data_IF_284068328663
#
_entry.id   IF_284068328663
#
_cell.length_a   1.000
_cell.length_b   1.000
_cell.length_c   1.000
_cell.angle_alpha   90.00
_cell.angle_beta   90.00
_cell.angle_gamma   90.00
#
_symmetry.space_group_name_H-M   'P 1'
#
loop_
_entity.id
_entity.type
_entity.pdbx_description
1 polymer ?
#
# COMPACT_ATOMS: atom_id res chain seq x y z
N UNK A 1 -18.26 5.45 -10.37
CA UNK A 1 -17.49 6.36 -9.65
C UNK A 1 -17.29 5.35 -8.28
N UNK A 2 -15.69 5.34 -8.14
CA UNK A 2 -15.12 4.57 -7.56
C UNK A 2 -15.73 4.93 -5.55
N UNK A 3 -16.09 4.09 -4.66
CA UNK A 3 -16.77 3.76 -3.68
C UNK A 3 -15.58 3.15 -2.58
N UNK A 4 -15.61 3.05 -1.57
CA UNK A 4 -15.20 2.56 -0.41
C UNK A 4 -14.36 3.25 0.29
N UNK A 5 -12.88 3.04 1.45
CA UNK A 5 -11.95 3.10 1.80
C UNK A 5 -10.69 3.08 0.46
N UNK A 6 -9.77 4.12 0.09
CA UNK A 6 -9.13 3.51 -0.88
C UNK A 6 -7.93 4.23 -0.51
N UNK A 7 -6.81 3.57 -0.05
CA UNK A 7 -5.88 3.92 1.02
C UNK A 7 -4.82 4.58 -0.34
N UNK A 8 -4.13 6.30 0.31
CA UNK A 8 -3.31 6.41 -0.41
C UNK A 8 -1.17 5.97 0.66
N UNK A 9 -1.01 5.13 -0.60
CA UNK A 9 -0.08 4.44 -0.24
C UNK A 9 1.16 5.39 0.34
N UNK A 10 1.93 5.02 1.41
CA UNK A 10 3.11 5.30 1.94
C UNK A 10 4.19 4.18 0.89
N UNK A 11 5.53 5.19 0.72
CA UNK A 11 6.49 4.49 -0.22
C UNK A 11 7.58 4.44 0.67
N UNK A 12 7.67 2.75 1.72
CA UNK A 12 8.36 2.94 2.08
C UNK A 12 9.79 2.70 1.38
N UNK A 13 11.31 3.62 2.26
CA UNK A 13 12.46 3.40 1.99
C UNK A 13 13.21 2.42 3.36
N UNK A 14 14.24 1.96 2.23
CA UNK A 14 15.90 1.60 3.22
C UNK A 14 16.66 1.79 2.51
N UNK A 15 18.02 2.47 3.09
CA UNK A 15 19.27 2.59 2.38
C UNK A 15 19.14 3.56 1.49
N UNK A 16 17.89 4.65 1.85
CA UNK A 16 17.66 5.54 0.29
C UNK A 16 17.02 4.72 -0.79
N UNK A 17 16.95 3.88 -0.91
CA UNK A 17 16.11 3.21 -1.80
C UNK A 17 14.44 2.75 -1.37
N UNK A 18 14.02 2.36 -2.78
CA UNK A 18 12.77 2.03 -2.48
C UNK A 18 12.85 0.54 -1.79
N UNK A 19 12.42 0.62 -0.34
CA UNK A 19 11.84 -1.54 -0.27
C UNK A 19 11.09 -1.72 -0.65
N UNK A 20 11.26 -2.83 -2.20
CA UNK A 20 9.99 -3.74 -2.90
C UNK A 20 9.63 -4.36 -1.84
N UNK A 21 10.17 -5.18 -1.02
CA UNK A 21 9.60 -6.31 -0.14
C UNK A 21 8.84 -5.85 0.54
N UNK A 22 9.26 -4.52 1.54
CA UNK A 22 8.27 -4.06 2.40
C UNK A 22 6.93 -3.12 1.67
N UNK A 23 7.04 -2.97 0.56
CA UNK A 23 5.50 -2.50 0.24
C UNK A 23 4.96 -3.31 -0.23
N UNK A 24 5.46 -4.59 -0.80
CA UNK A 24 4.57 -5.62 -1.23
C UNK A 24 4.23 -6.35 -0.10
N UNK A 25 4.32 -6.50 1.15
CA UNK A 25 4.19 -6.56 2.54
C UNK A 25 2.83 -5.59 2.99
N UNK A 26 3.27 -4.60 2.84
CA UNK A 26 2.22 -3.39 3.31
C UNK A 26 1.07 -3.54 1.98
N UNK A 27 0.88 -3.92 0.89
CA UNK A 27 0.14 -3.73 0.09
C UNK A 27 -0.83 -5.15 0.56
N UNK A 28 -0.04 -6.38 0.78
CA UNK A 28 -1.11 -7.81 1.07
C UNK A 28 -1.85 -7.54 2.40
N UNK A 29 -1.25 -6.82 3.27
CA UNK A 29 -1.53 -6.52 4.51
C UNK A 29 -2.84 -5.41 4.44
N UNK A 30 -3.33 -4.20 3.77
CA UNK A 30 -4.20 -3.53 3.56
C UNK A 30 -5.78 -4.52 3.21
N UNK A 31 -4.72 -4.96 1.44
CA UNK A 31 -5.85 -6.08 1.15
C UNK A 31 -6.56 -6.78 2.48
N UNK A 32 -5.55 -7.55 3.32
CA UNK A 32 -6.23 -8.16 3.91
C UNK A 32 -7.47 -7.75 5.29
N UNK A 33 -7.03 -6.41 5.08
CA UNK A 33 -7.60 -5.50 6.56
C UNK A 33 -9.20 -5.16 5.76
N UNK A 34 -9.52 -5.51 4.08
CA UNK A 34 -10.49 -5.49 3.31
C UNK A 34 -10.55 -3.64 2.57
N UNK A 35 -8.99 -2.95 2.37
CA UNK A 35 -8.95 -1.78 1.47
C UNK A 35 -9.81 -2.01 0.44
N UNK A 36 -10.42 -1.19 0.23
CA UNK A 36 -10.73 -1.09 -1.21
C UNK A 36 -10.38 -0.64 -2.71
N UNK A 37 -9.22 -0.41 -2.16
CA UNK A 37 -8.11 0.23 -3.96
C UNK A 37 -7.19 1.10 -3.12
N UNK A 38 -6.39 1.67 -4.11
CA UNK A 38 -5.13 1.96 -3.27
C UNK A 38 -4.68 3.09 -4.92
N UNK A 39 -4.30 4.12 -4.11
CA UNK A 39 -3.98 5.52 -4.65
C UNK A 39 -2.17 5.58 -5.05
N UNK A 40 -1.41 5.33 -6.12
CA UNK A 40 0.32 5.29 -5.76
C UNK A 40 0.42 6.70 -5.69
#
# INVERSE_FOLDING_TARGET
>A
MFKGSITALITPFKNNKVDEDKFRDFIEWQISEGSHGFVP
#
